data_IF_888479752407
#
_entry.id   IF_888479752407
#
_cell.length_a   1.000
_cell.length_b   1.000
_cell.length_c   1.000
_cell.angle_alpha   90.00
_cell.angle_beta   90.00
_cell.angle_gamma   90.00
#
_symmetry.space_group_name_H-M   'P 1'
#
loop_
_entity.id
_entity.type
_entity.pdbx_description
1 polymer ?
#
# COMPACT_ATOMS: atom_id res chain seq x y z
N UNK A 1 27.79 34.82 13.32
CA UNK A 1 28.30 33.88 12.51
C UNK A 1 28.91 32.77 12.98
N UNK A 2 29.36 31.81 13.57
CA UNK A 2 29.91 30.91 13.61
C UNK A 2 29.40 29.48 12.82
N UNK A 3 30.20 29.10 12.08
CA UNK A 3 31.55 28.30 11.52
C UNK A 3 31.28 27.15 11.69
N UNK A 4 31.38 26.47 10.45
CA UNK A 4 30.48 25.24 9.92
C UNK A 4 32.32 24.27 9.53
N UNK A 5 32.53 23.34 10.31
CA UNK A 5 32.92 22.57 11.17
C UNK A 5 33.69 20.77 9.87
N UNK A 6 35.10 21.24 9.43
CA UNK A 6 35.19 20.69 8.26
C UNK A 6 35.63 19.06 8.79
N UNK A 7 34.98 18.88 9.81
CA UNK A 7 34.85 17.04 10.31
C UNK A 7 34.06 16.28 9.81
N UNK A 8 32.77 16.87 9.85
CA UNK A 8 31.64 15.65 9.14
C UNK A 8 31.64 15.53 7.56
N UNK A 9 32.41 15.84 6.86
CA UNK A 9 33.09 15.99 5.12
C UNK A 9 33.84 14.57 5.51
N UNK A 10 34.09 14.18 6.26
CA UNK A 10 35.64 13.33 6.16
C UNK A 10 34.55 11.77 6.91
N UNK A 11 33.68 11.71 7.63
CA UNK A 11 32.44 10.76 7.51
C UNK A 11 31.76 10.64 6.76
N UNK A 12 31.36 11.20 5.97
CA UNK A 12 30.59 11.01 4.86
C UNK A 12 30.90 10.33 3.65
N UNK A 13 32.30 10.59 3.56
CA UNK A 13 33.12 10.10 1.99
C UNK A 13 33.41 8.41 2.43
N UNK A 14 33.90 8.34 4.16
CA UNK A 14 34.22 6.94 4.70
C UNK A 14 33.28 6.08 5.28
N UNK A 15 31.47 6.17 5.01
CA UNK A 15 30.75 5.02 5.01
C UNK A 15 30.30 5.13 3.32
N UNK A 16 30.58 5.90 2.37
CA UNK A 16 30.53 5.81 0.92
C UNK A 16 31.56 4.66 0.09
N UNK A 17 32.72 4.62 0.38
CA UNK A 17 33.88 3.78 0.47
C UNK A 17 33.21 2.05 0.82
N UNK A 18 32.74 2.07 1.88
CA UNK A 18 32.64 0.62 3.13
C UNK A 18 31.18 0.19 2.24
N UNK A 19 30.51 0.75 1.64
CA UNK A 19 29.01 -0.11 1.37
C UNK A 19 29.49 -0.80 -0.37
N UNK A 20 30.35 -0.24 -0.61
CA UNK A 20 30.71 -0.41 -2.27
C UNK A 20 32.17 -1.58 -2.04
N UNK A 21 32.36 -1.87 -1.46
CA UNK A 21 33.24 -3.23 -1.19
C UNK A 21 32.84 -4.86 -1.01
N UNK A 22 31.29 -4.67 -1.03
CA UNK A 22 30.95 -5.79 -0.79
C UNK A 22 30.47 -6.57 -2.11
N UNK A 23 31.20 -5.81 -3.51
CA UNK A 23 30.63 -7.14 -4.65
C UNK A 23 32.09 -7.28 -5.16
N UNK A 24 32.85 -8.16 -4.98
CA UNK A 24 33.18 -9.06 -5.70
C UNK A 24 34.42 -10.24 -4.95
N UNK A 25 33.88 -11.95 -5.04
CA UNK A 25 34.82 -12.62 -5.14
C UNK A 25 33.56 -13.78 -4.87
N UNK A 26 33.02 -14.31 -6.09
CA UNK A 26 33.25 -15.63 -6.87
C UNK A 26 33.28 -16.87 -5.72
N UNK A 27 32.42 -17.75 -6.52
CA UNK A 27 32.24 -19.37 -6.36
C UNK A 27 31.50 -19.09 -5.18
N UNK A 28 30.32 -19.93 -5.23
CA UNK A 28 30.01 -21.27 -5.15
C UNK A 28 28.12 -21.87 -5.86
N UNK A 29 28.31 -22.49 -6.45
CA UNK A 29 27.09 -22.74 -6.88
C UNK A 29 25.71 -23.11 -7.77
N UNK A 30 25.57 -23.38 -8.67
CA UNK A 30 24.31 -22.81 -9.45
C UNK A 30 22.90 -23.42 -9.06
N UNK A 31 22.09 -22.65 -8.66
CA UNK A 31 21.16 -23.77 -7.81
C UNK A 31 20.43 -24.43 -9.27
N UNK A 32 20.20 -25.32 -9.45
CA UNK A 32 19.84 -26.42 -10.21
C UNK A 32 18.17 -26.14 -10.45
N UNK A 33 17.50 -25.82 -11.12
CA UNK A 33 16.14 -25.58 -11.62
C UNK A 33 16.18 -26.49 -12.61
N UNK A 34 15.53 -27.41 -12.58
CA UNK A 34 15.55 -28.05 -13.89
C UNK A 34 15.23 -28.37 -14.90
N UNK A 35 16.04 -27.85 -16.09
CA UNK A 35 16.00 -27.92 -17.43
C UNK A 35 15.37 -29.20 -17.92
N UNK A 36 14.24 -28.81 -18.04
CA UNK A 36 13.39 -30.11 -18.96
C UNK A 36 13.84 -29.39 -20.48
N UNK A 37 14.88 -29.96 -20.74
CA UNK A 37 14.76 -30.04 -22.24
C UNK A 37 14.27 -30.86 -23.01
N UNK A 38 12.94 -30.44 -23.79
CA UNK A 38 12.19 -31.15 -24.83
C UNK A 38 13.21 -31.38 -25.53
N UNK A 39 13.81 -32.81 -25.69
CA UNK A 39 14.22 -33.60 -26.83
C UNK A 39 13.16 -33.48 -27.69
N UNK A 40 12.73 -33.18 -29.10
CA UNK A 40 12.35 -32.79 -30.15
C UNK A 40 13.05 -33.36 -30.91
N UNK A 41 12.45 -34.96 -31.24
CA UNK A 41 13.43 -35.86 -31.96
C UNK A 41 12.43 -35.60 -33.10
N UNK A 42 13.27 -34.94 -34.14
CA UNK A 42 12.46 -34.87 -35.15
C UNK A 42 13.02 -36.02 -36.25
N UNK A 43 12.16 -37.03 -36.81
CA UNK A 43 12.56 -38.08 -37.41
C UNK A 43 12.03 -37.65 -38.49
N UNK A 44 12.56 -37.54 -39.72
CA UNK A 44 11.84 -37.83 -41.29
C UNK A 44 11.45 -38.96 -41.52
N UNK A 45 10.43 -38.25 -42.16
CA UNK A 45 10.04 -39.86 -42.95
C UNK A 45 8.79 -39.73 -43.47
N UNK A 46 8.70 -39.59 -45.31
CA UNK A 46 7.73 -39.50 -46.35
C UNK A 46 6.48 -39.88 -46.16
N UNK A 47 6.00 -39.07 -47.46
CA UNK A 47 4.94 -39.44 -48.65
C UNK A 47 3.66 -40.24 -48.18
N UNK A 48 2.27 -39.79 -48.30
CA UNK A 48 1.84 -40.07 -49.61
C UNK A 48 0.75 -38.82 -49.79
N UNK A 49 0.24 -38.43 -50.98
CA UNK A 49 -0.92 -37.11 -51.48
C UNK A 49 -2.09 -37.91 -51.61
N UNK A 50 -3.07 -37.20 -50.46
CA UNK A 50 -4.60 -37.46 -51.33
C UNK A 50 -5.25 -35.89 -50.80
N UNK A 51 -6.03 -35.46 -52.11
CA UNK A 51 -6.33 -34.61 -51.97
C UNK A 51 -8.09 -34.11 -51.73
N UNK A 52 -8.37 -33.37 -50.50
CA UNK A 52 -9.83 -32.97 -50.47
C UNK A 52 -9.57 -31.63 -49.15
N UNK A 53 -10.60 -30.38 -50.48
CA UNK A 53 -10.67 -29.34 -50.06
C UNK A 53 -9.66 -28.33 -49.28
N UNK A 54 -9.80 -27.06 -49.79
CA UNK A 54 -9.50 -25.94 -49.40
C UNK A 54 -10.67 -25.48 -48.26
N UNK A 55 -10.62 -25.20 -46.98
CA UNK A 55 -10.57 -23.91 -46.31
C UNK A 55 -9.67 -23.15 -45.61
N UNK A 56 -9.49 -22.54 -46.76
CA UNK A 56 -7.89 -21.52 -46.28
C UNK A 56 -8.69 -20.10 -45.29
N UNK A 57 -9.08 -20.28 -44.49
CA UNK A 57 -10.04 -19.86 -43.41
C UNK A 57 -9.60 -20.09 -41.83
N UNK A 58 -9.58 -21.45 -41.80
CA UNK A 58 -9.76 -21.38 -40.62
C UNK A 58 -8.51 -22.07 -39.79
N UNK A 59 -6.73 -22.02 -40.83
CA UNK A 59 -5.60 -22.85 -40.68
C UNK A 59 -4.63 -21.41 -39.67
N UNK A 60 -5.23 -20.27 -39.96
CA UNK A 60 -4.46 -19.21 -39.05
C UNK A 60 -4.77 -18.29 -38.51
N UNK A 61 -6.12 -18.52 -38.12
CA UNK A 61 -6.67 -18.59 -36.72
C UNK A 61 -6.27 -19.31 -35.74
N UNK A 62 -6.47 -20.60 -35.95
CA UNK A 62 -5.93 -21.80 -35.00
C UNK A 62 -4.78 -21.60 -34.61
N UNK A 63 -3.99 -21.17 -35.28
CA UNK A 63 -2.34 -20.76 -35.15
C UNK A 63 -2.28 -19.88 -33.83
N UNK A 64 -3.01 -18.41 -33.92
CA UNK A 64 -2.75 -17.54 -32.58
C UNK A 64 -3.43 -17.94 -31.49
N UNK A 65 -5.05 -18.79 -31.83
CA UNK A 65 -5.46 -19.05 -30.51
C UNK A 65 -4.75 -20.64 -30.04
N UNK A 66 -4.12 -21.06 -31.06
CA UNK A 66 -3.25 -22.37 -29.81
C UNK A 66 -2.61 -21.91 -29.05
N UNK A 67 -1.79 -20.38 -28.79
CA UNK A 67 -0.94 -20.38 -27.44
C UNK A 67 -1.54 -19.35 -26.65
N UNK A 68 -2.56 -18.98 -26.81
CA UNK A 68 -3.27 -18.03 -25.86
C UNK A 68 -3.10 -18.48 -24.78
N UNK A 69 -2.74 -17.57 -23.20
CA UNK A 69 -3.06 -18.22 -21.94
C UNK A 69 -3.97 -16.95 -21.49
N UNK A 70 -5.45 -17.67 -21.13
CA UNK A 70 -6.26 -17.47 -20.68
C UNK A 70 -5.36 -15.97 -18.61
N UNK A 71 -5.92 -14.65 -18.70
CA UNK A 71 -6.13 -14.18 -17.27
C UNK A 71 -7.29 -14.76 -16.23
N UNK A 72 -8.05 -15.63 -16.94
CA UNK A 72 -8.74 -16.53 -15.85
C UNK A 72 -10.40 -15.70 -15.21
N UNK A 73 -10.59 -14.56 -16.36
CA UNK A 73 -12.15 -14.10 -16.36
C UNK A 73 -13.33 -14.59 -17.21
N UNK A 74 -12.03 -14.83 -18.65
CA UNK A 74 -13.52 -15.41 -19.26
C UNK A 74 -12.45 -17.02 -20.39
N UNK A 75 -12.81 -18.16 -20.41
CA UNK A 75 -12.52 -19.53 -20.70
C UNK A 75 -12.70 -19.47 -22.53
N UNK A 76 -13.86 -18.79 -23.15
CA UNK A 76 -13.96 -18.79 -24.31
C UNK A 76 -14.05 -17.73 -25.33
N UNK A 77 -13.83 -16.56 -25.11
CA UNK A 77 -13.34 -15.39 -25.89
C UNK A 77 -12.42 -14.76 -25.41
N UNK A 78 -11.25 -14.29 -26.17
CA UNK A 78 -9.84 -13.59 -25.91
C UNK A 78 -10.52 -12.26 -25.63
N UNK A 79 -11.02 -11.40 -26.16
CA UNK A 79 -11.04 -10.44 -26.34
C UNK A 79 -11.48 -9.89 -25.23
N UNK A 80 -12.96 -10.24 -24.85
CA UNK A 80 -13.64 -10.53 -23.54
C UNK A 80 -12.44 -10.85 -21.73
N UNK A 81 -11.99 -11.89 -21.85
CA UNK A 81 -11.13 -12.25 -20.99
C UNK A 81 -9.69 -10.82 -20.60
N UNK A 82 -9.08 -10.60 -22.46
CA UNK A 82 -8.02 -9.16 -21.94
C UNK A 82 -8.94 -8.02 -21.74
N UNK A 83 -10.05 -7.38 -21.87
CA UNK A 83 -10.90 -6.74 -21.89
C UNK A 83 -11.33 -6.33 -20.14
N UNK A 84 -11.71 -7.03 -19.89
CA UNK A 84 -11.82 -7.63 -18.49
C UNK A 84 -10.60 -7.30 -17.29
N UNK A 85 -9.85 -8.01 -17.90
CA UNK A 85 -8.27 -8.23 -16.97
C UNK A 85 -7.59 -6.44 -17.00
N UNK A 86 -7.65 -6.03 -18.00
CA UNK A 86 -7.41 -4.99 -18.40
C UNK A 86 -8.34 -3.67 -17.46
N UNK A 87 -9.77 -3.62 -17.72
CA UNK A 87 -10.45 -3.11 -17.01
C UNK A 87 -10.27 -3.06 -15.41
N UNK A 88 -10.15 -4.39 -14.81
CA UNK A 88 -10.33 -5.27 -13.31
C UNK A 88 -8.66 -4.39 -12.35
N UNK A 89 -7.67 -4.35 -13.35
CA UNK A 89 -6.49 -4.16 -12.79
C UNK A 89 -6.51 -2.50 -12.89
N UNK A 90 -7.10 -1.94 -13.75
CA UNK A 90 -6.98 0.08 -13.98
C UNK A 90 -8.45 0.13 -12.95
N UNK A 91 -9.18 -0.43 -12.64
CA UNK A 91 -9.78 0.32 -11.82
C UNK A 91 -9.57 -0.38 -10.10
N UNK A 92 -9.38 -1.34 -10.54
CA UNK A 92 -9.07 -2.21 -9.00
C UNK A 92 -7.53 -1.15 -8.53
N UNK A 93 -6.50 -1.15 -9.49
CA UNK A 93 -5.06 -0.48 -8.65
C UNK A 93 -5.12 1.10 -9.08
N UNK A 94 -5.23 1.31 -10.16
CA UNK A 94 -5.04 2.74 -10.37
C UNK A 94 -6.22 3.66 -9.57
N UNK A 95 -8.18 3.70 -9.72
CA UNK A 95 -8.90 4.19 -9.46
C UNK A 95 -8.94 3.81 -7.73
N UNK A 96 -9.17 2.63 -7.05
CA UNK A 96 -9.23 2.06 -6.06
C UNK A 96 -7.79 2.39 -4.88
N UNK A 97 -6.51 1.72 -5.68
CA UNK A 97 -5.81 2.19 -4.53
C UNK A 97 -4.55 3.30 -5.29
N UNK A 98 -4.82 3.62 -5.78
CA UNK A 98 -4.06 5.36 -6.41
C UNK A 98 -4.88 6.69 -6.04
N UNK A 99 -5.98 6.23 -6.40
CA UNK A 99 -6.90 7.92 -6.81
C UNK A 99 -7.61 7.64 -5.19
N UNK A 100 -8.18 6.59 -4.64
CA UNK A 100 -8.40 6.46 -3.59
C UNK A 100 -7.73 6.65 -2.32
N UNK A 101 -6.36 6.18 -2.32
CA UNK A 101 -5.23 6.60 -1.52
C UNK A 101 -5.00 7.98 -1.29
N UNK A 102 -5.14 8.23 -2.61
CA UNK A 102 -4.74 10.36 -2.60
C UNK A 102 -5.66 10.69 -2.03
N UNK A 103 -7.11 10.35 -1.95
CA UNK A 103 -8.39 10.89 -1.28
C UNK A 103 -8.42 10.63 -0.02
N UNK A 104 -7.77 9.68 0.40
CA UNK A 104 -7.86 9.60 1.62
C UNK A 104 -6.55 10.15 2.71
N UNK A 105 -5.43 10.51 1.95
CA UNK A 105 -4.06 11.45 2.02
C UNK A 105 -4.69 12.60 2.36
N UNK A 106 -5.71 12.88 1.62
CA UNK A 106 -5.72 14.30 1.72
C UNK A 106 -7.20 14.85 2.10
N UNK A 107 -7.48 13.95 2.89
CA UNK A 107 -9.18 13.67 3.13
C UNK A 107 -8.96 14.99 4.24
N UNK A 108 -10.16 15.64 4.27
CA UNK A 108 -9.94 16.69 5.25
C UNK A 108 -10.06 15.98 7.11
N UNK A 109 -9.18 17.06 8.05
CA UNK A 109 -9.36 16.23 8.92
C UNK A 109 -10.65 16.02 9.81
N UNK A 110 -10.82 14.74 10.03
CA UNK A 110 -12.09 13.74 10.14
C UNK A 110 -12.25 14.03 11.63
N UNK A 111 -11.51 13.87 12.71
CA UNK A 111 -11.04 14.35 13.79
C UNK A 111 -10.57 15.12 14.66
N UNK A 112 -10.57 16.52 13.53
CA UNK A 112 -10.33 17.90 14.23
C UNK A 112 -9.42 18.35 14.99
N UNK A 113 -8.35 16.98 14.76
CA UNK A 113 -6.71 16.94 15.98
C UNK A 113 -6.22 18.09 15.69
N UNK A 114 -5.93 18.51 14.36
CA UNK A 114 -5.20 19.56 13.92
C UNK A 114 -5.71 21.35 14.45
N UNK A 115 -7.19 21.25 14.64
CA UNK A 115 -7.87 22.03 15.09
C UNK A 115 -7.22 22.03 16.55
N UNK A 116 -7.92 21.19 17.23
CA UNK A 116 -7.83 21.13 18.89
C UNK A 116 -6.27 21.14 19.24
N UNK A 117 -5.35 20.78 18.57
CA UNK A 117 -3.93 20.73 18.68
C UNK A 117 -3.88 22.37 18.78
N UNK A 118 -4.05 23.50 17.79
CA UNK A 118 -4.41 24.71 17.62
C UNK A 118 -4.54 25.49 18.76
N UNK A 119 -6.22 24.85 18.97
CA UNK A 119 -6.83 25.53 20.23
C UNK A 119 -6.48 25.32 21.51
N UNK A 120 -5.58 24.50 21.64
CA UNK A 120 -4.96 23.71 23.10
C UNK A 120 -3.59 25.21 23.26
N UNK A 121 -3.04 25.40 22.19
CA UNK A 121 -1.86 25.91 22.41
C UNK A 121 -2.18 27.40 22.71
N UNK A 122 -3.43 28.12 22.22
CA UNK A 122 -4.33 29.32 22.58
C UNK A 122 -4.74 29.34 23.72
N UNK A 123 -5.11 28.59 24.48
CA UNK A 123 -5.72 28.58 25.37
C UNK A 123 -4.35 28.15 26.60
N UNK A 124 -3.75 27.40 26.71
CA UNK A 124 -2.52 27.46 27.65
C UNK A 124 -1.80 28.76 27.19
N UNK A 125 -1.42 29.62 26.24
CA UNK A 125 -1.20 30.89 26.14
C UNK A 125 -1.73 31.94 27.04
N UNK A 126 -3.31 32.12 27.00
CA UNK A 126 -4.19 32.67 27.69
C UNK A 126 -4.17 32.47 29.24
N UNK A 127 -3.97 31.20 29.44
CA UNK A 127 -3.97 31.02 31.28
C UNK A 127 -2.68 31.18 31.58
N UNK A 128 -1.69 30.86 30.78
CA UNK A 128 -0.22 31.48 31.19
C UNK A 128 -0.33 33.03 31.69
N UNK A 129 -0.56 33.86 30.61
CA UNK A 129 -1.01 35.45 30.91
C UNK A 129 -1.36 35.44 31.94
N UNK A 130 -2.50 34.95 32.29
CA UNK A 130 -3.44 35.03 33.31
C UNK A 130 -2.97 34.60 34.89
N UNK A 131 -1.75 33.72 34.63
CA UNK A 131 -1.33 33.09 35.48
C UNK A 131 -1.98 31.84 36.45
N UNK A 132 -3.17 31.55 35.70
CA UNK A 132 -4.15 30.46 36.43
C UNK A 132 -3.47 28.97 35.89
N UNK A 133 -3.75 27.93 36.84
CA UNK A 133 -3.45 26.84 36.66
C UNK A 133 -3.91 26.11 35.01
N UNK A 134 -2.92 25.35 34.37
CA UNK A 134 -2.80 25.10 32.80
C UNK A 134 -4.33 24.46 32.97
N UNK A 135 -4.71 23.16 33.59
CA UNK A 135 -5.81 22.60 33.93
C UNK A 135 -6.45 22.69 35.00
N UNK A 136 -7.81 23.02 34.58
CA UNK A 136 -8.68 22.87 36.08
C UNK A 136 -9.04 21.56 36.10
N UNK A 137 -8.79 20.69 37.17
CA UNK A 137 -9.81 19.18 37.93
C UNK A 137 -10.52 19.03 37.70
N UNK A 138 -11.40 20.76 37.73
CA UNK A 138 -12.89 20.61 37.85
C UNK A 138 -13.55 21.27 36.68
N UNK A 139 -13.92 20.53 35.58
CA UNK A 139 -14.94 20.46 34.22
C UNK A 139 -15.76 21.59 34.75
N UNK A 140 -16.40 21.32 35.50
CA UNK A 140 -17.77 21.98 35.91
C UNK A 140 -17.98 22.98 36.91
N UNK A 141 -17.96 24.43 37.05
CA UNK A 141 -18.13 25.14 38.25
C UNK A 141 -18.44 24.71 39.78
N UNK A 142 -18.26 23.85 40.46
CA UNK A 142 -19.15 22.91 41.34
C UNK A 142 -20.49 23.73 42.00
N UNK A 143 -20.14 25.29 42.21
CA UNK A 143 -21.28 26.41 42.34
C UNK A 143 -22.62 25.99 41.41
N UNK A 144 -22.39 25.23 40.04
CA UNK A 144 -23.47 25.11 39.40
C UNK A 144 -24.41 23.51 39.37
N UNK A 145 -23.63 23.06 40.31
CA UNK A 145 -24.29 21.45 40.71
C UNK A 145 -24.49 21.45 42.16
N UNK A 146 -26.09 21.59 42.35
CA UNK A 146 -26.75 21.43 43.43
C UNK A 146 -26.60 20.12 43.38
N UNK A 147 -25.86 19.54 44.89
CA UNK A 147 -26.09 18.50 45.17
C UNK A 147 -27.58 18.24 46.23
N UNK A 148 -27.72 17.06 46.49
CA UNK A 148 -29.54 16.76 46.57
C UNK A 148 -28.76 16.59 48.26
N UNK A 149 -29.13 17.09 49.46
CA UNK A 149 -28.89 16.89 50.29
C UNK A 149 -29.00 15.16 51.02
N UNK A 150 -28.04 15.19 52.05
CA UNK A 150 -28.17 13.68 52.43
C UNK A 150 -29.44 12.90 53.22
N UNK A 151 -30.10 13.75 53.70
CA UNK A 151 -31.84 13.57 53.97
C UNK A 151 -32.43 12.63 52.82
N UNK A 152 -32.24 13.52 51.65
CA UNK A 152 -33.27 13.02 50.48
C UNK A 152 -32.30 12.01 49.41
N UNK A 153 -31.15 11.83 49.88
CA UNK A 153 -30.19 10.39 49.55
C UNK A 153 -30.59 9.19 49.65
N UNK A 154 -31.79 9.27 50.59
CA UNK A 154 -32.09 7.42 51.15
C UNK A 154 -31.16 6.80 51.38
N UNK A 155 -31.28 5.41 51.27
CA UNK A 155 -30.25 4.09 50.97
C UNK A 155 -29.82 4.03 49.65
N UNK A 156 -29.38 4.49 49.00
CA UNK A 156 -28.72 5.00 48.00
C UNK A 156 -27.09 3.95 47.59
N UNK A 157 -27.28 2.63 47.38
CA UNK A 157 -25.97 2.38 47.76
C UNK A 157 -24.25 3.11 47.43
N UNK A 158 -23.52 3.63 48.25
CA UNK A 158 -22.61 5.03 47.37
C UNK A 158 -21.36 3.40 47.22
N UNK A 159 -21.31 3.77 45.94
CA UNK A 159 -20.35 2.86 45.03
C UNK A 159 -19.27 3.29 45.00
N UNK A 160 -17.82 2.92 45.71
CA UNK A 160 -16.36 3.64 45.77
C UNK A 160 -15.43 2.55 44.68
#
# INVERSE_FOLDING_TARGET
MPGFNMNSLNLFRRTWYLRRALHLNSSDKPFNVGCCSRNISTSDKSRDTATVKQESLSAETTIAKKNWMSFGYDIKDQEIDSTAAHATMFVSVTLCLVVGGFYFAYAPDYQLRDWSQREAYLELRHREQNGLPLIDPNYIDPSKIELPSDEELGDTEIII
#
